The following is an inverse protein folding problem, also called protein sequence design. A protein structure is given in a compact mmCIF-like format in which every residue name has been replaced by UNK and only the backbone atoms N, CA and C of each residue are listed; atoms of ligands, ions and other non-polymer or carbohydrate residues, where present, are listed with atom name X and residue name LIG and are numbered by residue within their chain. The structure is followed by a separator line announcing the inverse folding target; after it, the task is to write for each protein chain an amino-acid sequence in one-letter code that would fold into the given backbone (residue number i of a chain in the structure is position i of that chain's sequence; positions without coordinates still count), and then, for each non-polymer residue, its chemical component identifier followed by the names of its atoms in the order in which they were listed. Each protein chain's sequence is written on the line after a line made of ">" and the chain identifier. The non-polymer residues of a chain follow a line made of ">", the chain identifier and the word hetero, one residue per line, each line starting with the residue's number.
data_IF_229891087464
#
_entry.id   IF_229891087464
#
_cell.length_a   1.000
_cell.length_b   1.000
_cell.length_c   1.000
_cell.angle_alpha   90.00
_cell.angle_beta   90.00
_cell.angle_gamma   90.00
#
_symmetry.space_group_name_H-M   'P 1'
#
loop_
_entity.id
_entity.type
_entity.pdbx_description
1 polymer ?
#
# COMPACT_ATOMS: atom_id res chain seq x y z
N UNK A 1 25.15 -8.96 -37.70
CA UNK A 1 24.08 -9.44 -37.65
C UNK A 1 23.15 -8.56 -36.63
N UNK A 2 22.51 -7.64 -37.24
CA UNK A 2 21.61 -5.96 -35.99
C UNK A 2 20.33 -6.92 -36.12
N UNK A 3 19.90 -6.98 -34.90
CA UNK A 3 18.46 -7.55 -34.63
C UNK A 3 17.92 -6.09 -34.49
N UNK A 4 16.89 -5.54 -34.88
CA UNK A 4 15.91 -4.73 -34.88
C UNK A 4 15.47 -4.50 -33.40
N UNK A 5 15.11 -2.96 -33.75
CA UNK A 5 14.20 -2.80 -32.81
C UNK A 5 12.89 -2.85 -32.69
N UNK A 6 12.20 -3.22 -31.91
CA UNK A 6 10.64 -3.20 -31.74
C UNK A 6 9.93 -2.66 -30.44
N UNK A 7 9.69 -1.14 -30.63
CA UNK A 7 8.70 -0.40 -30.51
C UNK A 7 7.51 -0.66 -30.13
N UNK A 8 6.66 -0.21 -28.95
CA UNK A 8 5.42 -0.07 -28.65
C UNK A 8 4.07 -1.06 -28.92
N UNK A 9 3.89 -1.95 -28.42
CA UNK A 9 2.70 -2.32 -28.29
C UNK A 9 1.55 -2.30 -26.83
N UNK A 10 0.49 -0.99 -27.52
CA UNK A 10 -0.56 -0.82 -26.60
C UNK A 10 -0.97 -1.88 -25.25
N UNK A 11 -0.70 -1.24 -24.27
CA UNK A 11 -0.97 -1.85 -22.98
C UNK A 11 -2.88 -1.43 -22.67
N UNK A 12 -3.63 -2.19 -23.77
CA UNK A 12 -5.50 -2.25 -23.43
C UNK A 12 -5.35 -3.03 -22.13
N UNK A 13 -6.62 -2.12 -21.67
CA UNK A 13 -6.90 -2.13 -19.93
C UNK A 13 -7.06 -4.13 -19.43
N UNK A 14 -6.76 -5.15 -20.07
CA UNK A 14 -6.71 -5.75 -19.88
C UNK A 14 -5.59 -6.66 -18.17
N UNK A 15 -4.45 -5.96 -18.57
CA UNK A 15 -3.51 -5.84 -17.94
C UNK A 15 -3.30 -5.29 -16.52
N UNK A 16 -4.13 -4.23 -16.16
CA UNK A 16 -4.30 -3.08 -15.52
C UNK A 16 -5.49 -4.17 -14.32
N UNK A 17 -5.81 -4.68 -14.76
CA UNK A 17 -7.61 -5.54 -14.01
C UNK A 17 -6.74 -6.75 -13.23
N UNK A 18 -5.71 -7.69 -14.60
CA UNK A 18 -5.07 -8.31 -13.72
C UNK A 18 -3.98 -8.42 -12.45
N UNK A 19 -3.50 -7.00 -12.95
CA UNK A 19 -2.79 -6.62 -12.27
C UNK A 19 -3.44 -6.07 -10.83
N UNK A 20 -4.38 -5.37 -10.59
CA UNK A 20 -5.03 -5.28 -9.38
C UNK A 20 -5.38 -6.63 -8.96
N UNK A 21 -6.27 -7.81 -9.41
CA UNK A 21 -6.50 -8.81 -8.48
C UNK A 21 -5.40 -9.69 -7.90
N UNK A 22 -3.70 -9.82 -9.13
CA UNK A 22 -2.28 -10.25 -8.26
C UNK A 22 -2.83 -9.21 -7.01
N UNK A 23 -2.51 -7.83 -6.63
CA UNK A 23 -2.32 -6.92 -6.23
C UNK A 23 -2.84 -7.54 -4.75
N UNK A 24 -4.32 -7.65 -4.75
CA UNK A 24 -5.05 -7.89 -4.16
C UNK A 24 -4.68 -9.35 -3.71
N UNK A 25 -4.54 -10.52 -4.16
CA UNK A 25 -4.19 -11.90 -3.62
C UNK A 25 -3.04 -11.77 -2.86
N UNK A 26 -1.79 -10.39 -3.00
CA UNK A 26 -0.63 -10.56 -2.52
C UNK A 26 -0.76 -9.74 -0.65
N UNK A 27 -1.55 -8.78 -1.23
CA UNK A 27 -1.85 -7.94 0.44
C UNK A 27 -3.16 -8.65 1.16
N UNK A 28 -3.33 -9.91 0.52
CA UNK A 28 -4.34 -10.89 1.33
C UNK A 28 -3.68 -12.16 2.05
N UNK A 29 -2.37 -12.41 1.55
CA UNK A 29 -1.82 -13.99 1.87
C UNK A 29 -0.27 -13.52 1.81
N UNK A 30 -0.02 -12.66 1.71
CA UNK A 30 1.82 -11.91 2.18
C UNK A 30 1.60 -11.91 3.73
N UNK A 31 2.75 -11.79 4.42
CA UNK A 31 2.78 -11.15 5.67
C UNK A 31 3.26 -9.51 5.59
N UNK A 32 2.75 -9.17 6.39
CA UNK A 32 2.77 -7.25 6.54
C UNK A 32 3.15 -6.95 7.82
N UNK A 33 4.15 -6.64 8.51
CA UNK A 33 3.85 -6.22 9.94
C UNK A 33 3.40 -4.55 9.17
N UNK A 34 2.39 -3.94 10.32
CA UNK A 34 1.91 -2.71 10.58
C UNK A 34 2.49 -2.01 11.66
N UNK A 35 2.83 -0.74 11.81
CA UNK A 35 2.79 0.42 12.75
C UNK A 35 2.11 1.42 12.54
N UNK A 36 1.62 2.60 13.02
CA UNK A 36 0.88 3.85 13.32
C UNK A 36 1.85 4.03 13.75
N UNK A 37 2.74 5.23 12.93
CA UNK A 37 3.74 6.04 13.71
C UNK A 37 2.56 7.41 14.35
N UNK A 38 2.32 8.07 13.55
CA UNK A 38 1.53 9.09 13.18
C UNK A 38 -0.26 8.87 12.76
N UNK A 39 -1.01 10.29 13.26
CA UNK A 39 -2.53 10.05 12.60
C UNK A 39 -2.35 10.00 10.90
N UNK A 40 -2.31 9.49 9.90
CA UNK A 40 -2.61 9.26 8.90
C UNK A 40 -1.73 8.75 8.38
N UNK A 41 -0.71 7.99 8.62
CA UNK A 41 0.52 7.58 8.51
C UNK A 41 0.71 6.37 8.71
N UNK A 42 0.89 5.49 7.82
CA UNK A 42 1.04 3.98 8.33
C UNK A 42 2.21 3.19 7.98
N UNK A 43 3.44 2.61 8.81
CA UNK A 43 4.05 2.15 8.08
C UNK A 43 3.66 0.45 8.04
N UNK A 44 4.01 0.35 6.59
CA UNK A 44 4.65 -1.17 5.70
C UNK A 44 5.63 -1.74 6.26
N UNK A 45 5.85 -3.02 6.58
CA UNK A 45 6.52 -3.49 5.99
C UNK A 45 6.37 -5.09 5.46
N UNK A 46 6.89 -5.22 4.59
CA UNK A 46 6.66 -6.41 4.02
C UNK A 46 7.18 -7.44 4.58
N UNK A 47 6.86 -8.54 5.23
CA UNK A 47 7.49 -9.57 6.10
C UNK A 47 7.79 -10.63 5.39
N UNK A 48 7.32 -11.33 3.78
CA UNK A 48 6.97 -12.09 3.01
C UNK A 48 8.21 -12.30 2.91
N UNK A 49 9.28 -11.47 2.88
CA UNK A 49 10.75 -12.05 2.28
C UNK A 49 11.68 -12.09 3.66
N UNK A 50 12.85 -12.72 3.61
CA UNK A 50 13.89 -12.84 4.95
C UNK A 50 13.85 -11.53 5.66
N UNK A 51 13.83 -12.04 6.63
CA UNK A 51 13.94 -10.84 8.04
C UNK A 51 14.65 -9.91 7.45
N UNK A 52 16.55 -10.38 6.98
CA UNK A 52 17.53 -9.31 6.51
C UNK A 52 17.13 -8.65 5.58
N UNK A 53 15.99 -8.64 4.65
CA UNK A 53 15.81 -7.79 3.95
C UNK A 53 14.56 -6.62 4.24
N UNK A 54 13.68 -6.99 5.34
CA UNK A 54 12.65 -6.54 5.69
C UNK A 54 12.75 -4.97 5.82
N UNK A 55 13.64 -4.53 6.05
CA UNK A 55 14.38 -2.84 6.09
C UNK A 55 13.91 -2.69 4.86
N UNK A 56 14.36 -2.68 3.55
CA UNK A 56 14.29 -2.71 2.65
C UNK A 56 12.90 -2.78 1.92
N UNK A 57 12.05 -3.30 2.72
CA UNK A 57 10.42 -3.22 2.51
C UNK A 57 9.53 -2.46 3.02
N UNK A 58 10.67 -1.48 3.48
CA UNK A 58 8.94 -0.51 4.60
C UNK A 58 8.56 0.92 3.70
N UNK A 59 7.54 0.77 3.62
CA UNK A 59 6.95 1.51 2.84
C UNK A 59 5.96 2.68 3.88
N UNK A 60 5.81 3.92 3.69
CA UNK A 60 4.91 4.47 4.02
C UNK A 60 3.53 4.89 3.55
N UNK A 61 2.37 4.50 3.87
CA UNK A 61 1.26 4.68 3.78
C UNK A 61 0.74 5.42 4.33
N UNK A 62 0.07 6.87 2.91
CA UNK A 62 -1.15 7.61 4.37
C UNK A 62 -2.20 7.28 3.80
N UNK A 63 -3.25 7.45 5.14
CA UNK A 63 -4.50 7.23 5.44
C UNK A 63 -5.16 8.80 5.61
N UNK A 64 -6.47 9.05 4.91
CA UNK A 64 -7.16 9.75 5.18
C UNK A 64 -8.49 9.65 4.96
N UNK A 65 -9.69 9.86 6.09
CA UNK A 65 -10.91 9.44 6.13
C UNK A 65 -11.22 8.20 5.93
N UNK A 66 -10.41 7.25 6.24
CA UNK A 66 -10.40 6.00 6.68
C UNK A 66 -10.30 5.59 5.33
N UNK A 67 -9.80 5.77 4.32
CA UNK A 67 -9.08 5.65 2.97
C UNK A 67 -7.70 5.51 3.00
N UNK A 68 -6.79 4.38 2.49
CA UNK A 68 -5.49 4.37 2.31
C UNK A 68 -5.02 5.09 0.90
N UNK A 69 -4.80 6.52 0.68
CA UNK A 69 -4.70 7.06 -0.52
C UNK A 69 -3.29 7.45 -1.69
N UNK A 70 -2.55 7.04 -0.80
CA UNK A 70 -0.78 6.97 -0.92
C UNK A 70 -0.12 6.35 -0.25
N UNK A 71 0.92 5.51 -1.34
CA UNK A 71 2.12 4.88 -0.43
C UNK A 71 3.41 5.49 -1.37
N UNK A 72 4.81 5.47 -0.50
CA UNK A 72 5.87 5.85 -0.77
C UNK A 72 6.48 4.04 -1.31
N UNK A 73 5.66 3.53 -2.13
CA UNK A 73 6.33 2.29 -2.77
C UNK A 73 6.50 2.61 -4.23
N UNK A 74 7.23 1.63 -4.82
CA UNK A 74 7.65 2.06 -6.69
C UNK A 74 6.35 2.05 -7.58
N UNK A 75 5.46 1.46 -6.64
CA UNK A 75 4.40 0.78 -7.74
C UNK A 75 3.33 2.10 -7.31
N UNK A 76 3.40 2.57 -6.43
CA UNK A 76 2.68 3.86 -6.40
C UNK A 76 2.90 4.99 -7.01
N UNK A 77 4.43 5.17 -7.09
CA UNK A 77 5.26 6.12 -6.84
C UNK A 77 5.30 6.76 -8.70
N UNK A 78 5.46 5.37 -9.50
CA UNK A 78 5.48 5.55 -11.01
C UNK A 78 3.83 5.35 -11.55
N UNK A 79 3.35 4.76 -10.57
CA UNK A 79 1.92 4.40 -11.42
C UNK A 79 0.81 5.09 -10.89
N UNK A 80 0.81 5.61 -10.07
CA UNK A 80 -0.37 6.16 -9.41
C UNK A 80 -1.73 5.07 -9.10
N UNK A 81 -1.32 3.69 -9.10
CA UNK A 81 -2.16 2.81 -8.54
C UNK A 81 -1.80 2.16 -7.25
N UNK A 82 -3.51 1.90 -6.69
CA UNK A 82 -3.47 1.06 -5.81
C UNK A 82 -2.32 -0.06 -5.53
N UNK A 83 -1.45 -0.15 -5.04
CA UNK A 83 -0.47 -1.23 -4.92
C UNK A 83 -1.16 -2.14 -3.85
N UNK A 84 -0.56 -3.01 -3.20
CA UNK A 84 -0.58 -4.10 -2.37
C UNK A 84 -0.68 -3.61 -1.23
N UNK A 85 0.14 -2.83 -0.85
CA UNK A 85 0.47 -2.35 0.58
C UNK A 85 -0.95 -1.06 0.85
N UNK A 86 -1.05 -0.25 -0.05
CA UNK A 86 -3.04 0.15 0.42
C UNK A 86 -3.79 -0.91 0.18
N UNK A 87 -3.28 -1.66 -0.14
CA UNK A 87 -4.61 -2.89 -0.39
C UNK A 87 -4.22 -3.65 0.77
N UNK A 88 -3.14 -3.76 1.88
CA UNK A 88 -3.27 -4.49 3.00
C UNK A 88 -4.04 -3.61 3.97
N UNK A 89 -3.52 -2.63 4.20
CA UNK A 89 -3.78 -1.82 5.00
C UNK A 89 -5.33 -1.37 5.16
N UNK A 90 -5.70 -1.48 3.23
CA UNK A 90 -7.09 -1.22 3.75
C UNK A 90 -7.83 -2.68 4.24
N UNK A 91 -7.40 -4.07 3.87
CA UNK A 91 -7.85 -4.86 4.16
C UNK A 91 -8.18 -5.34 6.12
N UNK A 92 -6.99 -4.67 7.09
CA UNK A 92 -6.86 -4.40 8.04
C UNK A 92 -7.56 -3.49 8.35
N UNK A 93 -8.75 -3.55 9.06
CA UNK A 93 -9.86 -3.07 9.93
C UNK A 93 -8.70 -2.22 11.15
N UNK A 94 -8.41 -2.92 11.88
CA UNK A 94 -7.57 -2.11 13.22
C UNK A 94 -6.58 -1.36 12.41
N UNK A 95 -6.03 -1.47 11.58
CA UNK A 95 -4.69 -0.20 10.87
C UNK A 95 -5.30 0.66 10.43
N UNK A 96 -6.72 1.06 9.48
CA UNK A 96 -7.34 1.65 9.13
C UNK A 96 -8.12 3.03 10.31
N UNK A 97 -8.65 2.12 11.44
CA UNK A 97 -8.80 2.72 12.44
C UNK A 97 -8.21 3.09 13.40
N UNK A 98 -7.10 2.08 14.15
CA UNK A 98 -6.08 3.36 14.39
C UNK A 98 -5.15 4.44 13.22
N UNK A 99 -5.15 4.49 12.69
CA UNK A 99 -4.58 5.15 11.23
C UNK A 99 -5.67 6.60 11.28
N UNK A 100 -6.43 6.71 11.61
CA UNK A 100 -7.66 7.69 11.61
C UNK A 100 -8.32 8.00 12.99
N UNK A 101 -8.07 7.25 13.96
CA UNK A 101 -8.47 7.24 15.04
C UNK A 101 -7.66 8.23 15.82
N UNK A 102 -6.08 8.69 15.27
CA UNK A 102 -5.35 9.26 15.92
C UNK A 102 -5.48 10.43 15.88
N UNK A 103 -6.44 11.06 14.78
CA UNK A 103 -6.87 12.31 15.01
C UNK A 103 -8.57 12.81 14.55
N UNK A 104 -8.79 12.15 15.57
CA UNK A 104 -10.29 11.98 16.41
C UNK A 104 -9.32 12.89 17.59
N UNK A 105 -9.79 14.32 17.58
CA UNK A 105 -9.86 14.88 18.97
C UNK A 105 -10.90 13.63 20.25
N UNK A 106 -10.17 13.48 20.83
CA UNK A 106 -10.97 13.52 22.71
C UNK A 106 -11.74 14.29 22.68
N UNK A 107 -12.68 14.95 21.81
CA UNK A 107 -12.95 16.44 22.17
C UNK A 107 -14.95 15.82 23.02
N UNK A 108 -14.57 15.30 24.16
CA UNK A 108 -16.06 15.01 25.14
C UNK A 108 -14.62 15.57 26.32
N UNK A 109 -14.61 17.07 26.74
CA UNK A 109 -14.78 17.44 27.81
C UNK A 109 -16.13 18.35 28.09
N UNK A 110 -17.15 17.55 28.88
CA UNK A 110 -17.87 18.43 29.85
C UNK A 110 -18.70 17.16 30.82
N UNK A 111 -18.33 17.50 31.73
CA UNK A 111 -18.82 17.42 33.53
C UNK A 111 -18.90 15.81 34.32
#
# INVERSE_FOLDING_TARGET
>A
MSKATSETENGTGIDAVEQCRRDERRARYEGFEFRVPAEGRVLVTNVSYNQAEADDHRYVVSVENGVAWSCTCPHHEYRSARCKHMRAVANTDAVIMAASALGGELSEGRQ
#
